data_IF_080382737564
#
_entry.id   IF_080382737564
#
_cell.length_a   1.000
_cell.length_b   1.000
_cell.length_c   1.000
_cell.angle_alpha   90.00
_cell.angle_beta   90.00
_cell.angle_gamma   90.00
#
_symmetry.space_group_name_H-M   'P 1'
#
loop_
_entity.id
_entity.type
_entity.pdbx_description
1 polymer ?
#
# COMPACT_ATOMS: atom_id res chain seq x y z
N UNK A 1 33.43 -13.92 -19.18
CA UNK A 1 32.53 -13.59 -18.18
C UNK A 1 31.51 -13.31 -18.51
N UNK A 2 30.48 -13.58 -18.81
CA UNK A 2 28.86 -13.44 -18.68
C UNK A 2 28.42 -13.18 -17.62
N UNK A 3 28.25 -11.92 -17.05
CA UNK A 3 27.14 -11.26 -16.30
C UNK A 3 25.70 -11.96 -16.18
N UNK A 4 25.53 -12.91 -15.35
CA UNK A 4 24.40 -13.59 -15.19
C UNK A 4 23.57 -12.75 -14.72
N UNK A 5 22.38 -12.28 -16.02
CA UNK A 5 21.24 -11.19 -15.68
C UNK A 5 19.95 -11.67 -15.06
N UNK A 6 19.52 -12.93 -14.67
CA UNK A 6 18.70 -13.98 -13.82
C UNK A 6 19.05 -14.17 -13.04
N UNK A 7 18.36 -14.06 -12.01
CA UNK A 7 17.63 -14.02 -11.18
C UNK A 7 17.39 -12.87 -10.03
N UNK A 8 16.64 -11.80 -9.73
CA UNK A 8 15.91 -11.53 -8.82
C UNK A 8 14.89 -12.48 -8.72
N UNK A 9 14.89 -13.25 -7.14
CA UNK A 9 13.61 -13.61 -7.19
C UNK A 9 12.45 -13.05 -7.26
N UNK A 10 11.44 -13.69 -8.12
CA UNK A 10 10.32 -13.43 -8.05
C UNK A 10 9.95 -12.11 -6.61
N UNK A 11 9.56 -12.98 -5.76
CA UNK A 11 9.60 -12.66 -4.32
C UNK A 11 10.13 -11.45 -3.81
N UNK A 12 11.54 -11.39 -4.19
CA UNK A 12 11.97 -9.92 -3.84
C UNK A 12 11.93 -8.86 -4.82
N UNK A 13 11.60 -8.93 -6.23
CA UNK A 13 10.78 -7.70 -6.72
C UNK A 13 9.30 -7.75 -6.32
N UNK A 14 8.35 -8.09 -6.06
CA UNK A 14 7.06 -7.66 -5.26
C UNK A 14 7.01 -7.10 -4.27
N UNK A 15 8.08 -7.72 -3.07
CA UNK A 15 8.41 -6.59 -1.82
C UNK A 15 8.57 -5.25 -2.12
N UNK A 16 9.30 -4.72 -3.17
CA UNK A 16 9.35 -3.41 -3.21
C UNK A 16 8.41 -2.95 -3.90
N UNK A 17 7.46 -3.50 -4.90
CA UNK A 17 6.35 -3.16 -5.72
C UNK A 17 5.62 -3.02 -4.64
N UNK A 18 5.05 -3.67 -4.07
CA UNK A 18 3.81 -3.72 -2.86
C UNK A 18 4.42 -2.80 -1.60
N UNK A 19 5.30 -2.58 -1.61
CA UNK A 19 6.03 -1.48 -0.30
C UNK A 19 5.95 0.16 -0.80
N UNK A 20 6.39 0.06 -2.69
CA UNK A 20 6.08 1.45 -2.95
C UNK A 20 5.04 1.31 -3.18
N UNK A 21 3.76 0.39 -3.90
CA UNK A 21 1.97 1.04 -4.11
C UNK A 21 1.50 0.98 -3.00
N UNK A 22 2.14 0.94 -1.71
CA UNK A 22 1.50 1.30 -0.64
C UNK A 22 1.41 2.57 -0.27
N UNK A 23 3.28 3.14 -0.50
CA UNK A 23 3.41 4.73 -0.17
C UNK A 23 2.61 5.51 -0.92
N UNK A 24 2.57 4.90 -2.35
CA UNK A 24 2.25 5.75 -3.58
C UNK A 24 0.71 6.08 -3.41
N UNK A 25 0.26 4.69 -2.97
CA UNK A 25 -1.42 5.06 -2.69
C UNK A 25 -1.69 5.50 -1.43
N UNK A 26 -1.46 5.63 -0.35
CA UNK A 26 -1.42 6.78 0.55
C UNK A 26 -1.38 8.08 0.34
N UNK A 27 -0.45 8.61 -0.54
CA UNK A 27 0.33 10.00 -0.87
C UNK A 27 -0.79 10.15 -1.63
N UNK A 28 -1.60 9.34 -2.71
CA UNK A 28 -2.61 9.44 -3.87
C UNK A 28 -4.01 9.66 -3.08
N UNK A 29 -4.37 9.00 -2.08
CA UNK A 29 -5.26 9.05 -1.09
C UNK A 29 -5.29 10.60 -0.04
N UNK A 30 -4.19 10.35 0.23
CA UNK A 30 -3.61 11.59 0.92
C UNK A 30 -3.99 12.89 -0.14
N UNK A 31 -3.21 13.04 -1.22
CA UNK A 31 -3.43 14.30 -1.79
C UNK A 31 -4.57 14.84 -2.92
N UNK A 32 -4.80 13.63 -3.47
CA UNK A 32 -6.09 14.19 -4.58
C UNK A 32 -7.37 13.83 -3.80
N UNK A 33 -8.23 14.28 -4.21
CA UNK A 33 -9.79 14.66 -4.01
C UNK A 33 -10.21 13.56 -4.75
N UNK A 34 -11.31 12.96 -3.63
CA UNK A 34 -12.31 12.44 -4.02
C UNK A 34 -13.51 12.88 -5.14
N UNK A 35 -13.94 12.55 -6.52
CA UNK A 35 -14.23 13.17 -7.33
C UNK A 35 -15.68 12.58 -7.51
N UNK A 36 -16.19 11.07 -7.07
CA UNK A 36 -17.09 10.24 -7.02
C UNK A 36 -17.61 9.27 -5.63
N UNK A 37 -18.47 9.70 -5.49
CA UNK A 37 -19.16 8.10 -4.43
C UNK A 37 -18.95 7.35 -4.81
N UNK A 38 -17.88 6.07 -4.60
CA UNK A 38 -18.05 5.16 -4.97
C UNK A 38 -18.86 3.79 -3.92
N UNK A 39 -18.82 3.03 -5.09
CA UNK A 39 -20.42 1.87 -4.90
C UNK A 39 -19.48 1.01 -3.25
N UNK A 40 -20.61 0.88 -1.97
CA UNK A 40 -20.15 -0.10 -1.48
C UNK A 40 -19.33 -1.63 -1.45
N UNK A 41 -19.36 -2.15 -2.62
CA UNK A 41 -18.61 -3.27 -3.06
C UNK A 41 -17.30 -2.52 -3.22
N UNK A 42 -16.81 -1.81 -4.56
CA UNK A 42 -15.61 -0.90 -4.39
C UNK A 42 -14.90 -0.50 -3.10
N UNK A 43 -15.71 0.08 -2.25
CA UNK A 43 -14.98 0.67 -1.12
C UNK A 43 -14.73 -1.07 -0.18
N UNK A 44 -15.47 -1.97 -0.08
CA UNK A 44 -14.76 -3.49 0.43
C UNK A 44 -13.81 -3.91 -0.24
N UNK A 45 -13.86 -4.04 -1.78
CA UNK A 45 -12.77 -4.64 -2.41
C UNK A 45 -11.34 -3.70 -2.58
N UNK A 46 -11.34 -2.75 -2.22
CA UNK A 46 -9.90 -1.38 -2.15
C UNK A 46 -9.29 -2.08 -0.90
N UNK A 47 -9.96 -1.51 0.54
CA UNK A 47 -10.15 -2.55 1.85
C UNK A 47 -9.13 -3.73 1.62
N UNK A 48 -9.62 -4.45 1.19
CA UNK A 48 -9.26 -6.23 1.08
C UNK A 48 -8.08 -6.08 0.35
N UNK A 49 -8.18 -5.25 -1.02
CA UNK A 49 -6.71 -5.57 -1.41
C UNK A 49 -5.70 -4.68 -0.37
N UNK A 50 -5.93 -3.40 0.17
CA UNK A 50 -4.95 -2.70 1.05
C UNK A 50 -4.62 -3.71 2.11
N UNK A 51 -5.62 -4.34 2.30
CA UNK A 51 -5.21 -5.31 3.78
C UNK A 51 -4.50 -6.44 3.47
N UNK A 52 -4.54 -7.40 1.87
CA UNK A 52 -3.56 -7.97 1.06
C UNK A 52 -2.31 -7.97 0.96
N UNK A 53 -2.16 -6.30 0.33
CA UNK A 53 -0.87 -5.89 0.51
C UNK A 53 0.23 -5.71 1.30
N UNK A 54 -0.83 -5.27 2.38
CA UNK A 54 -0.12 -5.20 3.41
C UNK A 54 0.03 -6.20 4.17
N UNK A 55 -0.59 -7.61 4.42
CA UNK A 55 -0.55 -9.05 4.96
C UNK A 55 1.03 -9.10 4.21
N UNK A 56 0.60 -9.38 2.65
CA UNK A 56 2.00 -9.56 1.73
C UNK A 56 3.21 -9.49 2.16
N UNK A 57 3.60 -7.86 2.50
CA UNK A 57 4.26 -7.14 3.02
C UNK A 57 4.87 -7.53 4.38
N UNK A 58 4.25 -7.86 4.82
CA UNK A 58 4.90 -8.29 6.40
C UNK A 58 4.67 -10.03 6.26
N UNK A 59 4.09 -10.53 5.71
CA UNK A 59 5.01 -12.08 5.58
C UNK A 59 5.97 -12.29 4.96
N UNK A 60 6.06 -11.05 3.55
CA UNK A 60 7.27 -11.42 3.12
C UNK A 60 8.60 -11.08 3.95
N UNK A 61 8.40 -9.56 5.01
CA UNK A 61 9.42 -9.53 5.69
C UNK A 61 9.99 -10.54 6.77
N UNK A 62 8.37 -10.92 7.10
CA UNK A 62 9.06 -12.07 8.36
C UNK A 62 9.67 -13.45 8.05
N UNK A 63 9.83 -13.93 6.10
CA UNK A 63 10.80 -14.56 6.38
C UNK A 63 11.79 -14.36 6.01
N UNK A 64 12.51 -13.19 6.42
CA UNK A 64 13.74 -13.00 6.41
C UNK A 64 14.78 -13.12 5.25
N UNK A 65 13.45 -12.85 4.06
CA UNK A 65 14.42 -12.78 2.71
C UNK A 65 14.96 -11.41 2.12
N UNK A 66 14.94 -10.35 3.08
CA UNK A 66 15.60 -9.13 3.06
C UNK A 66 16.14 -8.68 3.97
N UNK A 67 17.51 -8.61 3.40
CA UNK A 67 18.63 -7.94 3.80
C UNK A 67 19.33 -6.53 3.44
N UNK A 68 19.58 -5.32 4.12
CA UNK A 68 19.96 -4.20 3.86
C UNK A 68 18.69 -3.12 4.58
N UNK A 69 19.82 -1.91 4.74
CA UNK A 69 19.25 -0.81 5.25
C UNK A 69 17.88 -0.15 4.72
N UNK A 70 18.18 -0.59 2.99
CA UNK A 70 17.07 0.09 1.84
C UNK A 70 15.83 -0.93 2.14
N UNK A 71 15.96 -2.32 2.27
CA UNK A 71 14.49 -2.65 2.50
C UNK A 71 14.31 -2.76 3.74
N UNK A 72 14.47 -2.64 5.12
CA UNK A 72 13.88 -2.21 6.32
C UNK A 72 13.02 -0.91 6.34
N UNK A 73 14.08 0.16 5.37
CA UNK A 73 13.37 1.55 5.78
C UNK A 73 11.79 1.35 4.82
N UNK A 74 11.98 0.72 3.24
CA UNK A 74 11.04 0.81 3.00
C UNK A 74 10.27 -0.31 3.62
N UNK A 75 10.31 -1.27 4.47
CA UNK A 75 9.14 -1.87 4.94
C UNK A 75 8.45 -1.08 6.08
N UNK A 76 9.10 -0.41 6.64
CA UNK A 76 8.88 -0.01 7.93
C UNK A 76 8.04 1.49 7.13
N UNK A 77 8.11 2.21 6.13
CA UNK A 77 7.28 3.02 5.44
C UNK A 77 6.32 2.31 4.59
N UNK A 78 6.19 0.94 4.04
CA UNK A 78 5.08 0.79 3.90
C UNK A 78 3.97 -0.05 4.57
N UNK A 79 4.61 -0.53 5.72
CA UNK A 79 3.66 -0.68 6.52
C UNK A 79 3.12 0.37 7.39
N UNK A 80 4.15 1.67 7.44
CA UNK A 80 2.94 2.83 8.32
C UNK A 80 1.95 2.96 6.93
N UNK A 81 2.20 3.37 5.83
CA UNK A 81 1.65 3.82 4.39
C UNK A 81 0.16 2.38 4.30
N UNK A 82 0.95 1.48 4.87
CA UNK A 82 -0.57 0.80 4.55
C UNK A 82 -1.71 0.73 5.82
N UNK A 83 -1.06 1.29 7.18
CA UNK A 83 -2.13 1.64 8.04
C UNK A 83 -2.48 2.69 8.47
N UNK A 84 -1.67 3.76 7.55
CA UNK A 84 -2.12 5.02 7.41
C UNK A 84 -3.41 4.50 6.48
N UNK A 85 -3.86 3.96 5.43
CA UNK A 85 -4.66 3.69 4.73
C UNK A 85 -5.88 3.92 5.28
N UNK A 86 -6.12 2.28 6.33
CA UNK A 86 -6.92 2.43 7.27
C UNK A 86 -7.38 3.59 8.26
N UNK A 87 -6.70 4.12 8.72
CA UNK A 87 -6.88 5.39 9.18
C UNK A 87 -7.61 6.24 8.77
N UNK A 88 -7.35 6.60 7.37
CA UNK A 88 -7.83 7.49 7.13
C UNK A 88 -9.33 7.34 7.09
N UNK A 89 -10.30 6.42 6.68
CA UNK A 89 -11.01 5.95 6.28
C UNK A 89 -11.70 5.74 7.72
N UNK A 90 -10.86 5.52 9.10
CA UNK A 90 -11.56 6.41 10.22
C UNK A 90 -11.56 7.29 11.15
N UNK A 91 -11.49 8.17 9.61
CA UNK A 91 -11.57 9.80 9.95
C UNK A 91 -13.03 10.39 9.96
N UNK A 92 -13.58 10.51 9.13
CA UNK A 92 -14.88 10.39 8.71
C UNK A 92 -16.21 9.83 8.05
N UNK A 93 -17.46 9.85 7.77
CA UNK A 93 -18.09 8.86 7.04
C UNK A 93 -17.53 9.78 5.72
N UNK A 94 -17.15 10.56 4.81
CA UNK A 94 -16.99 10.38 3.54
C UNK A 94 -15.70 10.00 3.29
N UNK A 95 -14.73 10.17 3.90
CA UNK A 95 -13.60 9.48 4.15
C UNK A 95 -13.90 7.96 4.37
N UNK A 96 -14.50 7.08 5.07
CA UNK A 96 -14.63 5.93 5.13
C UNK A 96 -15.04 5.42 3.81
N UNK A 97 -15.62 5.85 2.80
CA UNK A 97 -16.32 5.21 1.46
C UNK A 97 -15.50 5.15 0.71
N UNK A 98 -14.61 6.87 0.31
CA UNK A 98 -13.66 7.29 -0.19
C UNK A 98 -12.37 6.80 -0.46
N UNK A 99 -12.25 6.78 0.79
CA UNK A 99 -10.46 6.16 1.59
C UNK A 99 -9.79 7.47 1.42
N UNK A 100 -9.99 8.59 0.79
CA UNK A 100 -9.66 9.84 0.41
C UNK A 100 -9.46 11.06 1.89
N UNK A 101 -8.71 11.72 1.97
CA UNK A 101 -8.39 12.79 2.88
C UNK A 101 -9.04 13.95 2.77
N UNK A 102 -8.72 14.40 1.18
CA UNK A 102 -9.80 15.58 0.25
C UNK A 102 -10.83 14.85 -0.06
N UNK A 103 -11.75 15.42 -0.14
CA UNK A 103 -13.08 15.36 -0.78
C UNK A 103 -13.96 16.25 -1.28
N UNK A 104 -14.21 16.47 -2.81
CA UNK A 104 -15.06 17.33 -3.02
C UNK A 104 -16.48 16.85 -3.50
N UNK A 105 -16.80 16.22 -2.30
CA UNK A 105 -18.25 15.48 -2.34
C UNK A 105 -19.36 16.34 -1.79
N UNK A 106 -19.80 17.46 -2.67
CA UNK A 106 -20.85 18.27 -1.72
C UNK A 106 -22.27 17.87 -1.55
#
# INVERSE_FOLDING_TARGET
MSANINATPLGSRLFYWVGFALIATLAWRALVPAHEWPSPNVTYMTMLFDAGMLAGLVGSYAKGRFEGAGAHALFWLGLLSGIGLFIIRMTSSPAWSSGHIVNTLS
#
